data_IF_193755726931
#
_entry.id   IF_193755726931
#
_cell.length_a   1.000
_cell.length_b   1.000
_cell.length_c   1.000
_cell.angle_alpha   90.00
_cell.angle_beta   90.00
_cell.angle_gamma   90.00
#
_symmetry.space_group_name_H-M   'P 1'
#
loop_
_entity.id
_entity.type
_entity.pdbx_description
1 polymer ?
#
# COMPACT_ATOMS: atom_id res chain seq x y z
N UNK A 1 15.45 25.33 43.00
CA UNK A 1 14.42 26.44 42.17
C UNK A 1 13.10 26.71 42.42
N UNK A 2 12.65 27.47 42.68
CA UNK A 2 11.29 27.47 42.96
C UNK A 2 10.19 26.63 42.44
N UNK A 3 9.58 25.41 42.48
CA UNK A 3 8.94 25.01 40.95
C UNK A 3 7.16 25.48 40.94
N UNK A 4 7.21 26.71 39.67
CA UNK A 4 5.96 27.06 39.41
C UNK A 4 4.94 25.85 39.50
N UNK A 5 3.60 25.74 39.64
CA UNK A 5 2.78 24.94 39.40
C UNK A 5 1.79 25.66 38.32
N UNK A 6 1.44 24.82 37.38
CA UNK A 6 0.76 25.58 36.17
C UNK A 6 -0.64 24.48 36.39
N UNK A 7 -1.38 25.29 36.71
CA UNK A 7 -2.89 24.19 36.58
C UNK A 7 -3.79 24.47 34.93
N UNK A 8 -3.70 23.77 34.18
CA UNK A 8 -4.03 23.65 32.94
C UNK A 8 -5.52 22.61 32.94
N UNK A 9 -6.56 22.99 32.24
CA UNK A 9 -7.99 22.34 32.45
C UNK A 9 -7.33 21.02 31.35
N UNK A 10 -8.23 20.35 31.59
CA UNK A 10 -7.83 18.61 30.80
C UNK A 10 -8.42 18.79 29.04
N UNK A 11 -9.42 19.85 29.30
CA UNK A 11 -10.14 19.73 27.76
C UNK A 11 -8.97 20.70 26.96
N UNK A 12 -8.39 21.38 27.75
CA UNK A 12 -7.54 22.48 26.81
C UNK A 12 -6.24 22.10 26.25
N UNK A 13 -6.15 20.84 26.99
CA UNK A 13 -4.60 19.65 26.45
C UNK A 13 -5.30 19.05 25.01
N UNK A 14 -6.43 17.93 25.65
CA UNK A 14 -6.77 16.84 25.31
C UNK A 14 -8.25 17.01 24.03
N UNK A 15 -8.82 18.33 24.12
CA UNK A 15 -10.07 18.52 23.42
C UNK A 15 -9.27 19.97 22.10
N UNK A 16 -8.13 19.56 22.53
CA UNK A 16 -7.65 20.98 21.38
C UNK A 16 -6.38 20.44 20.77
N UNK A 17 -5.69 21.22 19.85
CA UNK A 17 -4.40 21.20 19.02
C UNK A 17 -3.36 21.82 20.03
N UNK A 18 -2.20 20.99 20.50
CA UNK A 18 -1.38 21.10 20.94
C UNK A 18 0.28 20.49 20.74
N UNK A 19 1.01 22.18 20.22
CA UNK A 19 1.96 21.82 19.84
C UNK A 19 3.17 22.28 21.41
N UNK A 20 4.00 20.83 21.25
CA UNK A 20 5.37 20.79 22.11
C UNK A 20 6.71 21.73 21.20
N UNK A 21 7.27 22.59 21.48
CA UNK A 21 8.18 22.87 20.61
C UNK A 21 9.62 23.20 21.44
N UNK A 22 10.55 23.22 20.53
CA UNK A 22 11.91 23.01 21.49
C UNK A 22 13.05 22.02 20.64
N UNK A 23 14.41 22.95 20.58
CA UNK A 23 15.39 22.01 20.71
C UNK A 23 15.74 20.71 20.44
N UNK A 24 16.59 19.65 20.36
CA UNK A 24 17.16 18.14 20.56
C UNK A 24 17.59 18.64 21.92
N UNK A 25 17.34 18.02 22.89
CA UNK A 25 17.73 17.92 24.14
C UNK A 25 16.87 18.61 25.52
N UNK A 26 16.10 19.42 24.71
CA UNK A 26 14.92 19.89 25.42
C UNK A 26 14.23 19.76 26.30
N UNK A 27 14.16 18.25 26.39
CA UNK A 27 13.27 17.93 26.62
C UNK A 27 11.50 17.20 26.78
N UNK A 28 11.36 17.41 25.22
CA UNK A 28 10.05 17.36 24.31
C UNK A 28 8.96 16.10 24.71
N UNK A 29 9.75 14.71 24.47
CA UNK A 29 9.42 13.16 24.51
C UNK A 29 9.70 13.18 26.14
N UNK A 30 10.41 13.87 26.76
CA UNK A 30 9.98 13.46 28.05
C UNK A 30 8.20 14.31 28.55
N UNK A 31 8.17 15.52 28.13
CA UNK A 31 7.00 16.58 28.46
C UNK A 31 6.11 15.65 27.78
N UNK A 32 6.07 14.92 26.45
CA UNK A 32 5.09 14.23 25.97
C UNK A 32 4.62 13.11 27.07
N UNK A 33 5.76 12.45 27.07
CA UNK A 33 5.68 11.26 28.01
C UNK A 33 4.92 11.62 29.06
N UNK A 34 5.25 12.37 30.17
CA UNK A 34 4.88 12.88 31.51
C UNK A 34 3.58 13.22 31.42
N UNK A 35 3.09 13.90 30.51
CA UNK A 35 1.75 14.37 29.76
C UNK A 35 0.40 13.15 30.04
N UNK A 36 0.89 12.33 29.14
CA UNK A 36 -0.10 11.40 29.08
C UNK A 36 0.09 9.85 30.25
N UNK A 37 1.60 10.10 30.35
CA UNK A 37 2.03 9.32 31.69
C UNK A 37 0.64 9.44 32.67
N UNK A 38 0.26 10.90 33.34
CA UNK A 38 -0.36 11.47 34.54
C UNK A 38 -1.84 11.58 33.67
N UNK A 39 -2.29 11.43 32.32
CA UNK A 39 -3.46 10.98 32.64
C UNK A 39 -3.88 9.72 32.19
N UNK A 40 -3.36 8.86 31.85
CA UNK A 40 -3.43 6.92 31.92
C UNK A 40 -3.23 6.52 33.48
N UNK A 41 -2.91 7.40 34.36
CA UNK A 41 -2.49 6.90 35.64
C UNK A 41 -3.49 7.10 36.49
N UNK A 42 -4.54 8.59 35.78
CA UNK A 42 -5.67 8.78 36.54
C UNK A 42 -7.15 8.52 35.80
N UNK A 43 -7.21 8.29 34.46
CA UNK A 43 -8.09 8.07 34.10
C UNK A 43 -8.33 6.50 33.70
N UNK A 44 -6.89 5.66 33.40
CA UNK A 44 -6.71 4.50 32.64
C UNK A 44 -7.86 3.28 32.99
N UNK A 45 -8.14 3.29 34.39
CA UNK A 45 -8.91 2.24 34.90
C UNK A 45 -10.50 2.71 34.95
N UNK A 46 -11.00 3.74 34.10
CA UNK A 46 -12.33 4.32 34.09
C UNK A 46 -12.55 3.98 32.66
N UNK A 47 -13.74 2.87 32.78
CA UNK A 47 -14.72 2.30 31.96
C UNK A 47 -15.36 3.51 30.96
N UNK A 48 -15.73 4.32 31.33
CA UNK A 48 -16.12 5.37 30.68
C UNK A 48 -15.04 6.34 29.56
N UNK A 49 -13.53 6.26 30.39
CA UNK A 49 -12.73 7.02 29.51
C UNK A 49 -11.85 6.16 28.68
N UNK A 50 -11.91 4.92 28.78
CA UNK A 50 -11.68 3.94 27.64
C UNK A 50 -12.40 3.41 26.61
N UNK A 51 -13.95 3.45 26.98
CA UNK A 51 -14.53 3.05 25.98
C UNK A 51 -14.66 5.00 24.79
N UNK A 52 -15.01 6.08 25.48
CA UNK A 52 -15.23 6.88 24.74
C UNK A 52 -14.25 7.86 24.53
N UNK A 53 -12.62 7.36 24.70
CA UNK A 53 -11.70 7.68 24.23
C UNK A 53 -10.06 7.05 23.47
N UNK A 54 -10.02 7.68 22.43
CA UNK A 54 -9.02 6.66 21.83
C UNK A 54 -7.48 7.85 21.49
N UNK A 55 -6.25 7.20 21.87
CA UNK A 55 -5.28 7.54 21.50
C UNK A 55 -4.23 6.85 20.70
N UNK A 56 -3.92 7.94 19.37
CA UNK A 56 -2.61 6.81 18.50
C UNK A 56 -1.76 7.59 18.53
N UNK A 57 -0.38 6.93 18.90
CA UNK A 57 1.17 7.79 19.01
C UNK A 57 2.04 7.34 17.99
N UNK A 58 2.01 8.01 17.20
CA UNK A 58 3.15 7.53 15.90
C UNK A 58 4.41 7.81 16.15
N UNK A 59 5.13 7.29 16.46
CA UNK A 59 6.25 6.97 17.09
C UNK A 59 7.33 6.92 16.12
N UNK A 60 8.76 7.79 15.72
CA UNK A 60 9.24 7.63 14.94
C UNK A 60 10.29 6.89 15.23
N UNK A 61 11.11 7.14 16.38
CA UNK A 61 12.27 6.62 17.03
C UNK A 61 12.33 5.78 17.86
N UNK A 62 10.90 4.75 18.27
CA UNK A 62 10.89 3.88 19.12
C UNK A 62 11.28 3.85 20.51
N UNK A 63 10.66 5.45 20.51
CA UNK A 63 11.02 5.94 22.14
C UNK A 63 9.69 5.42 23.38
N UNK A 64 8.52 5.38 22.78
CA UNK A 64 7.36 4.75 23.56
C UNK A 64 7.00 3.44 23.38
N UNK A 65 7.77 2.58 22.82
CA UNK A 65 7.33 1.21 22.98
C UNK A 65 7.79 0.46 24.38
N UNK A 66 7.32 -0.88 25.20
CA UNK A 66 7.74 -1.09 26.39
C UNK A 66 9.14 -1.61 26.11
N UNK A 67 9.97 -1.21 27.28
CA UNK A 67 10.80 -1.92 27.34
C UNK A 67 11.38 -3.40 27.90
N UNK A 68 11.45 -4.28 27.26
CA UNK A 68 11.72 -5.86 27.77
C UNK A 68 13.22 -5.62 28.67
N UNK A 69 13.28 -5.47 30.31
CA UNK A 69 14.09 -5.30 30.72
C UNK A 69 15.13 -6.51 30.46
N UNK A 70 16.40 -6.46 30.51
CA UNK A 70 17.05 -7.96 30.13
C UNK A 70 16.38 -9.01 31.12
N UNK A 71 17.03 -10.49 30.69
CA UNK A 71 16.54 -11.59 31.09
C UNK A 71 16.45 -11.82 32.27
N UNK A 72 17.37 -11.04 33.26
CA UNK A 72 17.84 -11.21 34.65
C UNK A 72 16.47 -10.13 35.75
N UNK A 73 15.99 -9.27 34.72
CA UNK A 73 14.99 -8.50 35.14
C UNK A 73 13.76 -8.20 34.55
N UNK A 74 13.00 -9.56 34.81
CA UNK A 74 11.92 -9.26 34.07
C UNK A 74 10.26 -8.10 34.26
N UNK A 75 11.05 -7.06 35.15
CA UNK A 75 10.06 -6.04 34.88
C UNK A 75 10.16 -5.19 33.86
N UNK A 76 8.84 -5.52 32.60
CA UNK A 76 8.72 -4.55 31.64
C UNK A 76 8.82 -2.73 32.24
N UNK A 77 9.54 -1.98 32.02
CA UNK A 77 9.14 -0.78 32.33
C UNK A 77 8.07 -0.33 31.24
N UNK A 78 6.57 -0.05 32.02
CA UNK A 78 5.95 0.16 31.05
C UNK A 78 5.75 1.97 30.46
N UNK A 79 5.76 2.36 29.83
CA UNK A 79 6.03 3.63 28.59
C UNK A 79 4.53 3.78 28.96
N UNK A 80 4.40 5.14 28.69
CA UNK A 80 2.78 5.92 28.80
C UNK A 80 1.75 5.43 30.22
N UNK A 81 1.61 3.89 29.88
CA UNK A 81 0.88 3.04 30.82
C UNK A 81 1.43 1.68 30.22
N UNK A 82 -0.11 0.63 31.33
CA UNK A 82 0.55 -0.59 31.39
C UNK A 82 0.32 -1.31 29.92
N UNK A 83 0.21 -2.64 29.49
CA UNK A 83 -0.38 -3.22 28.19
C UNK A 83 -2.15 -3.08 28.43
N UNK A 84 -2.88 -3.26 29.71
CA UNK A 84 -4.16 -2.95 29.72
C UNK A 84 -4.67 -2.12 29.15
N UNK A 85 -4.15 -0.74 29.13
CA UNK A 85 -4.48 0.23 27.92
C UNK A 85 -3.63 0.33 27.11
N UNK A 86 -2.73 -0.16 26.74
CA UNK A 86 -1.51 0.00 25.70
C UNK A 86 -1.68 -0.96 24.65
N UNK A 87 -1.88 -0.96 23.02
CA UNK A 87 -1.27 -2.02 22.05
C UNK A 87 -0.01 -1.33 21.24
N UNK A 88 0.57 -2.06 21.44
CA UNK A 88 2.11 -1.64 20.09
C UNK A 88 2.09 -2.48 18.65
N UNK A 89 2.45 -1.80 18.18
CA UNK A 89 2.57 -1.86 16.75
C UNK A 89 4.31 -1.62 16.23
N UNK A 90 4.98 -2.16 16.49
CA UNK A 90 6.35 -2.07 16.09
C UNK A 90 6.64 -2.62 14.70
N UNK A 91 6.40 -1.83 13.49
CA UNK A 91 6.28 -1.84 12.04
C UNK A 91 8.23 -2.26 12.11
N UNK A 92 7.99 -3.11 11.25
CA UNK A 92 9.56 -3.37 9.76
C UNK A 92 9.50 -3.36 8.90
N UNK A 93 9.97 -2.77 7.79
CA UNK A 93 10.01 -3.01 6.39
C UNK A 93 11.25 -4.10 6.31
N UNK A 94 11.98 -4.16 7.10
CA UNK A 94 12.94 -5.51 6.80
C UNK A 94 12.51 -6.78 7.85
N UNK A 95 11.11 -7.27 8.07
CA UNK A 95 11.17 -8.29 8.89
C UNK A 95 10.03 -9.08 8.22
N UNK A 96 9.81 -10.32 7.13
CA UNK A 96 8.67 -10.62 6.50
C UNK A 96 7.55 -10.76 7.25
N UNK A 97 7.08 -11.40 8.57
CA UNK A 97 5.99 -12.14 9.73
C UNK A 97 6.30 -10.97 10.88
N UNK A 98 7.18 -9.56 10.48
CA UNK A 98 6.74 -8.50 11.97
C UNK A 98 5.30 -8.70 12.08
N UNK A 99 5.12 -7.33 13.07
CA UNK A 99 3.49 -6.79 13.51
C UNK A 99 3.25 -6.03 12.41
N UNK A 100 1.57 -6.05 11.74
CA UNK A 100 1.49 -5.55 10.85
C UNK A 100 0.11 -4.75 11.67
N UNK A 101 0.10 -3.44 11.10
CA UNK A 101 -1.28 -2.24 11.61
C UNK A 101 -2.46 -2.88 10.59
N UNK A 102 -3.42 -3.72 11.35
CA UNK A 102 -4.59 -3.99 10.64
C UNK A 102 -5.61 -2.62 10.09
N UNK A 103 -6.05 -2.31 9.14
CA UNK A 103 -6.80 -1.82 8.42
C UNK A 103 -7.95 -2.77 7.69
N UNK A 104 -9.31 -1.74 7.53
CA UNK A 104 -10.47 -2.76 7.05
C UNK A 104 -10.36 -2.37 5.24
N UNK A 105 -11.15 -3.22 4.87
CA UNK A 105 -10.82 -3.32 2.77
C UNK A 105 -11.60 -1.98 2.58
N UNK A 106 -12.05 -1.16 3.09
CA UNK A 106 -12.78 0.03 2.75
C UNK A 106 -11.67 1.08 2.89
N UNK A 107 -10.89 0.56 3.99
CA UNK A 107 -9.79 2.00 3.97
C UNK A 107 -8.80 1.38 2.78
N UNK A 108 -8.07 0.12 1.92
CA UNK A 108 -7.73 -0.16 1.45
C UNK A 108 -8.10 0.09 0.01
N UNK A 109 -9.23 0.17 -0.11
CA UNK A 109 -10.17 0.57 -1.61
C UNK A 109 -10.43 1.84 -1.77
N UNK A 110 -10.04 2.33 -0.92
CA UNK A 110 -9.98 4.14 -1.07
C UNK A 110 -9.05 4.39 -2.10
N UNK A 111 -9.56 5.65 -2.98
CA UNK A 111 -8.38 6.05 -4.02
C UNK A 111 -7.25 7.07 -3.42
N UNK A 112 -7.88 7.38 -2.12
CA UNK A 112 -6.45 8.23 -1.01
C UNK A 112 -5.88 7.32 -0.78
N UNK A 113 -5.79 6.08 -0.81
CA UNK A 113 -4.83 5.07 -0.06
C UNK A 113 -3.71 4.89 -1.42
N UNK A 114 -4.44 4.34 -2.28
CA UNK A 114 -3.47 4.19 -3.55
C UNK A 114 -2.84 5.79 -3.96
N UNK A 115 -3.40 6.50 -4.21
CA UNK A 115 -2.60 8.01 -4.28
C UNK A 115 -1.87 8.37 -3.54
N UNK A 116 -1.49 8.35 -2.17
CA UNK A 116 -0.87 8.74 -1.04
C UNK A 116 0.34 7.60 -0.95
N UNK A 117 -0.02 6.12 -1.03
CA UNK A 117 0.80 5.01 -1.32
C UNK A 117 1.92 5.08 -2.54
N UNK A 118 1.02 5.57 -3.85
CA UNK A 118 1.83 5.56 -5.32
C UNK A 118 2.79 6.75 -5.13
N UNK A 119 2.18 8.26 -4.37
CA UNK A 119 2.45 9.37 -4.59
C UNK A 119 2.20 9.78 -6.34
N UNK A 120 1.27 9.64 -6.05
CA UNK A 120 0.69 10.29 -7.55
C UNK A 120 0.20 11.35 -7.69
N UNK A 121 0.83 11.63 -9.04
CA UNK A 121 0.38 12.96 -9.84
C UNK A 121 -0.96 13.12 -10.22
N UNK A 122 -1.58 14.95 -9.48
CA UNK A 122 -3.11 14.76 -9.53
C UNK A 122 -3.94 14.71 -11.17
N UNK A 123 -2.90 15.84 -11.91
CA UNK A 123 -3.54 15.42 -13.18
C UNK A 123 -3.73 14.59 -14.15
N UNK A 124 -2.78 13.14 -13.98
CA UNK A 124 -2.75 11.91 -15.15
C UNK A 124 -2.82 11.08 -14.19
N UNK A 125 -2.28 10.51 -12.98
CA UNK A 125 -1.84 9.03 -12.17
C UNK A 125 -3.21 9.20 -11.45
N UNK A 126 -3.73 10.33 -10.52
CA UNK A 126 -4.78 9.93 -9.71
C UNK A 126 -6.10 10.04 -10.67
N UNK A 127 -6.06 10.58 -11.99
CA UNK A 127 -7.66 10.21 -12.84
C UNK A 127 -7.37 8.88 -12.89
N UNK A 128 -6.14 7.83 -13.50
CA UNK A 128 -6.20 6.79 -13.84
C UNK A 128 -6.21 5.82 -12.65
N UNK A 129 -6.28 6.05 -11.38
CA UNK A 129 -6.47 5.36 -10.02
C UNK A 129 -7.99 5.30 -10.22
N UNK A 130 -8.40 6.42 -10.16
CA UNK A 130 -9.76 6.50 -9.70
C UNK A 130 -10.58 5.63 -11.08
N UNK A 131 -10.19 5.44 -12.43
CA UNK A 131 -10.93 4.80 -13.47
C UNK A 131 -10.90 3.20 -12.24
N UNK A 132 -9.87 2.96 -12.43
CA UNK A 132 -9.81 1.31 -11.96
C UNK A 132 -10.47 1.11 -10.59
N UNK A 133 -10.48 2.12 -9.50
CA UNK A 133 -10.73 1.70 -8.39
C UNK A 133 -12.38 1.87 -8.60
N UNK A 134 -12.98 2.91 -9.36
CA UNK A 134 -14.45 3.17 -9.47
C UNK A 134 -15.27 2.32 -10.60
N UNK A 135 -14.37 1.30 -10.94
CA UNK A 135 -14.81 0.14 -12.44
C UNK A 135 -14.95 -1.47 -11.83
N UNK A 136 -16.16 -1.63 -12.17
CA UNK A 136 -16.25 -3.81 -11.94
C UNK A 136 -15.48 -4.08 -12.79
N UNK A 137 -15.08 -3.47 -14.21
CA UNK A 137 -14.39 -3.95 -15.44
C UNK A 137 -13.66 -5.38 -15.42
N UNK A 138 -12.34 -5.05 -14.35
CA UNK A 138 -11.57 -6.17 -13.44
C UNK A 138 -12.56 -7.12 -12.63
N UNK A 139 -13.34 -6.56 -11.90
CA UNK A 139 -13.57 -7.51 -11.02
C UNK A 139 -14.46 -8.40 -11.66
N UNK A 140 -15.54 -8.01 -12.59
CA UNK A 140 -15.99 -9.25 -13.53
C UNK A 140 -15.41 -10.16 -14.45
N UNK A 141 -13.94 -9.43 -14.25
CA UNK A 141 -13.41 -10.83 -15.76
C UNK A 141 -12.44 -11.32 -14.93
N UNK A 142 -12.13 -10.91 -13.50
CA UNK A 142 -10.74 -11.53 -13.15
C UNK A 142 -12.06 -12.75 -12.18
N UNK A 143 -13.07 -12.45 -12.08
CA UNK A 143 -14.34 -13.79 -11.42
C UNK A 143 -14.37 -14.67 -12.20
N UNK A 144 -14.22 -14.67 -13.63
CA UNK A 144 -14.23 -15.45 -14.95
C UNK A 144 -12.65 -15.90 -15.51
N UNK A 145 -12.07 -16.28 -15.25
CA UNK A 145 -10.64 -16.70 -15.55
C UNK A 145 -10.73 -16.53 -17.15
N UNK A 146 -11.67 -17.46 -17.62
CA UNK A 146 -11.78 -17.65 -19.18
C UNK A 146 -12.11 -16.32 -20.33
N UNK A 147 -12.75 -15.45 -19.17
CA UNK A 147 -12.78 -14.03 -20.18
C UNK A 147 -11.92 -13.43 -19.89
N UNK A 148 -11.16 -13.11 -18.68
CA UNK A 148 -10.10 -12.65 -18.01
C UNK A 148 -8.66 -13.15 -19.66
N UNK A 149 -8.45 -14.56 -19.66
CA UNK A 149 -7.20 -15.03 -20.35
C UNK A 149 -7.93 -14.49 -22.38
N UNK A 150 -8.71 -14.25 -21.77
CA UNK A 150 -9.35 -13.83 -23.88
C UNK A 150 -9.10 -12.24 -23.54
N UNK A 151 -9.45 -11.37 -22.68
CA UNK A 151 -8.87 -10.23 -22.68
C UNK A 151 -7.40 -10.10 -22.67
N UNK A 152 -7.05 -10.88 -22.07
CA UNK A 152 -5.13 -10.78 -21.90
C UNK A 152 -4.37 -11.15 -23.40
N UNK A 153 -5.25 -12.19 -23.82
CA UNK A 153 -5.00 -12.62 -25.16
C UNK A 153 -5.24 -11.57 -26.57
N UNK A 154 -6.40 -10.92 -26.49
CA UNK A 154 -6.85 -9.63 -27.51
C UNK A 154 -6.01 -8.36 -26.50
N UNK A 155 -5.43 -8.48 -25.89
CA UNK A 155 -4.11 -7.13 -25.59
C UNK A 155 -2.73 -7.61 -26.27
N UNK A 156 -2.29 -8.66 -26.24
CA UNK A 156 -1.01 -9.05 -26.84
C UNK A 156 -1.20 -8.96 -28.35
N UNK A 157 -2.52 -9.32 -29.15
CA UNK A 157 -2.65 -9.60 -30.15
C UNK A 157 -2.77 -8.22 -30.74
N UNK A 158 -3.77 -7.59 -30.30
CA UNK A 158 -3.33 -5.45 -30.41
C UNK A 158 -2.21 -5.12 -30.48
N UNK A 159 -1.42 -5.53 -29.64
CA UNK A 159 0.07 -5.22 -29.02
C UNK A 159 1.09 -5.44 -30.11
N UNK A 160 0.92 -6.64 -30.67
CA UNK A 160 1.75 -6.89 -31.97
C UNK A 160 1.12 -7.30 -33.15
N UNK A 161 -0.17 -6.55 -33.79
CA UNK A 161 -0.54 -6.20 -34.80
C UNK A 161 -0.68 -4.58 -34.82
N UNK A 162 -0.03 -3.58 -33.70
CA UNK A 162 0.16 -2.19 -33.98
C UNK A 162 1.43 -2.11 -34.63
N UNK A 163 1.36 -0.99 -35.05
CA UNK A 163 2.68 0.03 -36.48
C UNK A 163 2.51 1.01 -35.12
N UNK A 164 2.60 1.04 -33.28
CA UNK A 164 3.28 1.76 -32.73
C UNK A 164 4.52 1.13 -31.88
N UNK A 165 5.81 2.04 -32.82
CA UNK A 165 6.73 1.52 -31.98
C UNK A 165 7.32 1.86 -30.59
N UNK A 166 6.57 2.06 -29.98
CA UNK A 166 6.58 2.43 -28.25
C UNK A 166 6.47 0.98 -27.69
N UNK A 167 5.22 -0.08 -28.82
CA UNK A 167 4.59 -1.31 -28.13
C UNK A 167 5.57 -2.25 -28.85
N UNK A 168 7.04 -2.33 -28.32
CA UNK A 168 7.91 -3.66 -28.34
C UNK A 168 7.63 -4.28 -27.58
N UNK A 169 8.78 -5.63 -28.08
CA UNK A 169 8.88 -6.72 -27.66
C UNK A 169 8.61 -7.37 -25.83
N UNK A 170 9.19 -6.06 -25.46
CA UNK A 170 9.37 -6.06 -23.75
C UNK A 170 8.10 -5.36 -23.14
N UNK A 171 7.13 -4.78 -23.91
CA UNK A 171 5.65 -4.59 -23.59
C UNK A 171 4.61 -5.75 -23.11
N UNK A 172 4.79 -6.32 -24.34
CA UNK A 172 4.43 -8.08 -23.64
C UNK A 172 5.08 -8.81 -22.81
N UNK A 173 6.20 -9.09 -22.88
CA UNK A 173 6.85 -9.24 -22.05
C UNK A 173 6.47 -9.31 -20.23
N UNK A 174 6.86 -7.83 -20.35
CA UNK A 174 6.50 -7.43 -18.84
C UNK A 174 4.62 -7.60 -18.83
N UNK A 175 4.14 -7.52 -19.46
CA UNK A 175 2.64 -7.63 -19.32
C UNK A 175 2.39 -9.24 -18.71
N UNK A 176 3.20 -10.35 -19.35
CA UNK A 176 3.05 -11.69 -18.64
C UNK A 176 3.58 -11.97 -17.92
N UNK A 177 4.80 -11.62 -17.37
CA UNK A 177 5.42 -11.15 -16.13
C UNK A 177 4.92 -10.49 -14.98
N UNK A 178 4.33 -9.54 -15.38
CA UNK A 178 3.30 -8.50 -14.37
C UNK A 178 2.23 -9.70 -14.13
N UNK A 179 1.36 -10.30 -14.92
CA UNK A 179 0.38 -11.00 -14.56
C UNK A 179 0.79 -12.42 -13.43
N UNK A 180 1.95 -12.97 -13.90
CA UNK A 180 2.85 -13.77 -13.05
C UNK A 180 3.08 -13.38 -11.91
N UNK A 181 3.64 -12.46 -11.62
CA UNK A 181 4.22 -12.06 -10.08
C UNK A 181 2.41 -11.60 -9.43
N UNK A 182 1.64 -11.09 -10.42
CA UNK A 182 0.05 -10.88 -9.24
C UNK A 182 -0.74 -12.22 -8.93
N UNK A 183 0.19 -13.50 -9.63
CA UNK A 183 -0.29 -14.76 -9.11
C UNK A 183 0.23 -15.11 -7.26
N UNK A 184 0.91 -14.40 -6.77
CA UNK A 184 1.95 -14.65 -5.85
C UNK A 184 2.39 -15.55 -5.71
N UNK A 185 1.73 -16.34 -4.10
CA UNK A 185 2.25 -17.68 -3.46
C UNK A 185 1.83 -19.25 -4.56
N UNK A 186 1.34 -18.50 -5.21
CA UNK A 186 0.80 -20.01 -6.52
C UNK A 186 1.15 -19.35 -7.52
N UNK A 187 2.70 -19.04 -7.86
CA UNK A 187 2.76 -19.07 -9.70
C UNK A 187 2.08 -20.61 -10.42
N UNK A 188 1.81 -19.91 -12.03
CA UNK A 188 1.25 -20.70 -12.75
C UNK A 188 2.90 -21.20 -13.19
N UNK A 189 3.21 -22.57 -13.60
CA UNK A 189 4.29 -23.07 -14.14
C UNK A 189 3.70 -22.92 -15.80
N UNK A 190 2.15 -23.27 -16.33
CA UNK A 190 1.89 -23.26 -17.40
C UNK A 190 2.19 -21.69 -18.12
N UNK A 191 2.27 -20.31 -17.35
CA UNK A 191 2.22 -18.99 -17.74
C UNK A 191 3.72 -18.79 -17.82
N UNK A 192 4.52 -19.52 -16.89
CA UNK A 192 5.74 -19.55 -16.84
C UNK A 192 6.32 -20.39 -18.11
N UNK A 193 5.86 -21.43 -18.73
CA UNK A 193 6.62 -21.90 -19.73
C UNK A 193 6.20 -21.03 -20.75
N UNK A 194 4.63 -20.54 -21.25
CA UNK A 194 4.60 -19.54 -21.53
C UNK A 194 5.18 -18.29 -22.53
N UNK A 195 5.96 -18.02 -21.10
CA UNK A 195 7.01 -16.89 -20.88
C UNK A 195 8.30 -16.79 -21.15
N UNK A 196 8.64 -18.17 -21.29
CA UNK A 196 9.43 -18.62 -21.90
C UNK A 196 9.31 -19.02 -23.53
N UNK A 197 8.04 -19.31 -23.38
CA UNK A 197 7.91 -19.77 -25.46
C UNK A 197 8.08 -18.09 -25.78
N UNK A 198 7.46 -17.01 -25.18
CA UNK A 198 7.35 -16.23 -25.92
C UNK A 198 8.64 -15.59 -26.11
N UNK A 199 9.91 -15.46 -24.73
CA UNK A 199 11.44 -15.40 -24.70
C UNK A 199 11.85 -15.76 -25.87
N UNK A 200 11.56 -17.01 -25.96
CA UNK A 200 12.18 -17.74 -27.16
C UNK A 200 12.25 -17.32 -28.54
N UNK A 201 10.44 -17.22 -29.15
CA UNK A 201 10.25 -17.38 -30.55
C UNK A 201 9.17 -16.12 -30.91
N UNK A 202 8.98 -14.93 -29.79
CA UNK A 202 8.58 -13.56 -30.14
C UNK A 202 9.54 -12.77 -30.63
N UNK A 203 9.94 -12.23 -31.44
CA UNK A 203 10.66 -11.05 -31.82
C UNK A 203 10.38 -9.69 -32.23
N UNK A 204 10.93 -8.60 -32.17
CA UNK A 204 10.73 -8.00 -32.89
C UNK A 204 11.88 -6.81 -33.75
N UNK A 205 11.57 -6.41 -34.70
CA UNK A 205 12.33 -6.22 -35.61
C UNK A 205 12.07 -4.45 -35.79
N UNK A 206 13.25 -3.81 -35.01
CA UNK A 206 13.22 -2.57 -34.81
C UNK A 206 12.96 -1.30 -36.51
N UNK A 207 13.46 -2.10 -36.92
CA UNK A 207 14.26 -1.32 -37.98
C UNK A 207 12.99 -1.14 -39.23
N UNK A 208 12.33 -2.71 -39.43
CA UNK A 208 10.84 -2.65 -39.91
C UNK A 208 9.38 -2.38 -39.11
N UNK A 209 9.72 -2.23 -37.77
CA UNK A 209 8.66 -1.57 -36.22
C UNK A 209 7.84 -2.69 -36.51
N UNK A 210 7.64 -4.04 -36.87
CA UNK A 210 7.33 -5.39 -37.12
C UNK A 210 7.70 -6.82 -36.10
N UNK A 211 6.54 -6.99 -35.33
CA UNK A 211 6.78 -8.64 -34.81
C UNK A 211 6.80 -9.71 -35.29
N UNK A 212 7.94 -10.70 -35.39
CA UNK A 212 7.76 -11.64 -36.15
C UNK A 212 7.63 -13.11 -35.02
N UNK A 213 7.52 -14.00 -35.07
CA UNK A 213 7.21 -15.38 -34.06
C UNK A 213 8.24 -16.53 -35.13
N UNK A 214 9.08 -17.35 -34.18
CA UNK A 214 10.65 -18.27 -35.01
C UNK A 214 11.35 -17.47 -35.02
N UNK A 215 12.16 -18.50 -35.61
CA UNK A 215 13.68 -17.83 -35.67
C UNK A 215 13.93 -17.46 -37.30
N UNK A 216 14.40 -16.62 -37.64
CA UNK A 216 14.98 -15.84 -38.83
C UNK A 216 15.53 -17.05 -40.17
N UNK A 217 16.25 -17.57 -39.39
CA UNK A 217 16.64 -18.62 -40.50
C UNK A 217 15.50 -19.68 -40.96
N UNK A 218 14.60 -19.62 -40.64
CA UNK A 218 13.30 -19.98 -41.14
C UNK A 218 12.66 -19.69 -41.19
N UNK A 219 11.55 -19.65 -42.22
CA UNK A 219 10.17 -18.85 -42.50
C UNK A 219 9.35 -18.38 -41.31
N UNK A 220 10.12 -16.58 -41.28
CA UNK A 220 9.47 -16.05 -40.12
C UNK A 220 7.58 -15.89 -39.98
N UNK A 221 6.80 -15.94 -39.34
CA UNK A 221 5.45 -15.81 -39.00
C UNK A 221 5.31 -14.45 -38.66
N UNK A 222 5.18 -13.65 -39.48
CA UNK A 222 4.36 -12.08 -39.35
C UNK A 222 3.06 -12.32 -38.87
N UNK A 223 2.65 -11.21 -38.27
CA UNK A 223 1.51 -10.62 -37.99
C UNK A 223 0.17 -10.54 -39.15
N UNK A 224 0.77 -10.59 -40.09
CA UNK A 224 -0.66 -10.82 -41.16
C UNK A 224 -0.51 -12.39 -41.55
N UNK A 225 -0.02 -13.45 -41.28
CA UNK A 225 0.39 -14.83 -41.27
C UNK A 225 -0.97 -15.62 -40.14
N UNK A 226 -1.83 -16.51 -41.07
CA UNK A 226 -2.84 -16.79 -40.34
C UNK A 226 -2.55 -17.80 -39.16
N UNK A 227 -1.43 -18.36 -38.74
CA UNK A 227 -0.83 -18.82 -37.41
C UNK A 227 -0.25 -17.82 -36.73
N UNK A 228 -0.52 -16.62 -36.87
CA UNK A 228 -0.44 -15.65 -35.64
C UNK A 228 -1.00 -15.65 -34.96
N UNK A 229 -2.45 -15.88 -34.70
CA UNK A 229 -2.88 -15.53 -33.57
C UNK A 229 -2.85 -17.05 -32.70
N UNK A 230 -2.78 -18.30 -33.47
CA UNK A 230 -2.44 -19.39 -32.34
C UNK A 230 -1.50 -19.56 -31.91
N UNK A 231 -0.20 -18.79 -32.18
CA UNK A 231 1.05 -18.90 -31.92
C UNK A 231 0.77 -17.66 -30.44
N UNK A 232 0.26 -16.81 -30.16
CA UNK A 232 0.26 -15.66 -29.82
C UNK A 232 -1.39 -15.84 -28.82
N UNK A 233 -2.46 -15.59 -29.27
CA UNK A 233 -3.36 -15.05 -28.31
C UNK A 233 -3.96 -16.74 -27.71
N UNK A 234 -4.51 -17.52 -28.85
CA UNK A 234 -4.42 -18.69 -28.65
C UNK A 234 -3.79 -19.91 -27.58
N UNK A 235 -2.52 -19.41 -27.19
CA UNK A 235 -1.66 -20.11 -26.14
C UNK A 235 -1.90 -19.32 -25.31
N UNK A 236 -2.09 -17.76 -24.86
CA UNK A 236 -2.86 -17.33 -23.41
C UNK A 236 -4.19 -17.94 -23.06
N UNK A 237 -5.14 -17.77 -23.91
CA UNK A 237 -6.93 -18.24 -24.25
C UNK A 237 -6.75 -19.59 -23.54
N UNK A 238 -5.69 -20.59 -23.83
CA UNK A 238 -5.78 -22.30 -22.89
C UNK A 238 -4.48 -22.18 -22.07
N UNK A 239 -4.03 -20.89 -21.15
CA UNK A 239 -3.72 -21.08 -19.90
C UNK A 239 -4.55 -21.70 -18.66
N UNK A 240 -4.24 -22.74 -18.34
CA UNK A 240 -4.87 -23.53 -16.70
C UNK A 240 -4.59 -22.46 -15.33
N UNK A 241 -5.13 -21.31 -16.20
CA UNK A 241 -4.66 -19.84 -14.75
C UNK A 241 -6.11 -19.60 -14.08
N UNK A 242 -6.32 -19.97 -12.65
CA UNK A 242 -7.12 -19.41 -11.64
C UNK A 242 -6.63 -18.05 -10.94
N UNK A 243 -7.30 -17.42 -11.45
CA UNK A 243 -7.14 -16.20 -10.57
C UNK A 243 -7.78 -15.81 -8.92
N UNK A 244 -8.28 -16.60 -8.54
CA UNK A 244 -9.36 -16.47 -7.04
C UNK A 244 -8.09 -16.62 -6.37
N UNK A 245 -6.61 -17.22 -6.81
CA UNK A 245 -5.77 -16.89 -6.09
C UNK A 245 -5.08 -15.62 -5.38
N UNK A 246 -5.71 -14.89 -5.56
CA UNK A 246 -5.19 -13.27 -5.48
C UNK A 246 -5.40 -13.15 -4.64
N UNK A 247 -4.84 -12.96 -3.53
CA UNK A 247 -5.53 -12.23 -2.47
C UNK A 247 -6.43 -10.65 -2.59
N UNK A 248 -7.71 -11.01 -1.68
CA UNK A 248 -8.25 -9.65 -1.60
C UNK A 248 -7.72 -8.46 -1.03
N UNK A 249 -8.06 -7.03 -1.43
CA UNK A 249 -7.17 -5.97 -1.19
C UNK A 249 -6.46 -5.46 -1.64
N UNK A 250 -5.16 -5.98 -1.23
CA UNK A 250 -3.95 -5.20 -1.69
C UNK A 250 -3.52 -5.87 -2.63
N UNK A 251 -3.76 -6.79 -3.11
CA UNK A 251 -2.87 -7.62 -3.97
C UNK A 251 -4.04 -7.55 -5.38
N UNK A 252 -5.22 -7.50 -5.20
CA UNK A 252 -6.02 -7.71 -6.50
C UNK A 252 -6.19 -6.25 -6.93
N UNK A 253 -6.21 -5.29 -6.01
CA UNK A 253 -6.06 -3.55 -6.61
C UNK A 253 -4.97 -3.88 -7.43
N UNK A 254 -3.68 -4.07 -6.92
CA UNK A 254 -2.39 -4.25 -7.91
C UNK A 254 -3.19 -4.98 -8.74
N UNK A 255 -3.21 -5.93 -9.58
CA UNK A 255 -3.46 -6.68 -10.47
C UNK A 255 -4.86 -5.62 -11.16
N UNK A 256 -5.30 -5.27 -10.58
CA UNK A 256 -6.28 -3.90 -11.64
C UNK A 256 -5.45 -3.25 -12.17
N UNK A 257 -4.69 -2.07 -11.28
CA UNK A 257 -4.09 -1.42 -11.85
C UNK A 257 -2.90 -1.96 -12.64
N UNK A 258 -1.80 -2.99 -12.88
CA UNK A 258 -1.41 -3.38 -13.86
C UNK A 258 -2.05 -3.99 -15.01
N UNK A 259 -3.50 -4.33 -14.79
CA UNK A 259 -4.25 -4.74 -15.88
C UNK A 259 -4.61 -3.83 -16.62
N UNK A 260 -5.10 -2.26 -16.33
CA UNK A 260 -5.77 -0.75 -16.69
C UNK A 260 -4.58 -0.72 -17.39
N UNK A 261 -3.11 -0.66 -17.07
CA UNK A 261 -2.28 0.42 -17.27
C UNK A 261 -1.53 -0.66 -18.57
N UNK A 262 -1.71 -1.46 -18.56
CA UNK A 262 -1.14 -2.18 -20.00
C UNK A 262 -2.32 -1.95 -21.15
N UNK A 263 -3.66 -2.22 -20.57
CA UNK A 263 -4.82 -2.29 -21.51
C UNK A 263 -4.60 -0.58 -22.58
N UNK A 264 -4.48 0.63 -21.49
CA UNK A 264 -4.59 1.63 -21.67
C UNK A 264 -3.22 2.32 -22.66
N UNK A 265 -1.98 1.49 -22.41
CA UNK A 265 -1.06 1.96 -23.19
C UNK A 265 -0.96 1.33 -24.32
N UNK A 266 -1.42 -0.11 -24.36
CA UNK A 266 -1.62 -0.96 -25.93
C UNK A 266 -2.84 -0.40 -26.64
N UNK A 267 -3.71 0.13 -26.05
CA UNK A 267 -5.04 0.68 -27.08
C UNK A 267 -4.67 1.90 -27.20
N UNK A 268 -3.51 3.21 -26.87
CA UNK A 268 -3.11 4.18 -26.88
C UNK A 268 -3.87 5.32 -26.05
N UNK A 269 -4.58 4.58 -24.99
CA UNK A 269 -5.69 5.80 -24.94
C UNK A 269 -4.28 6.40 -23.43
N UNK A 270 -3.50 6.19 -23.06
CA UNK A 270 -2.67 6.84 -22.11
C UNK A 270 -1.37 6.98 -22.78
N UNK A 271 -0.24 7.82 -22.63
CA UNK A 271 0.53 7.85 -22.86
C UNK A 271 1.94 6.87 -21.49
N UNK A 272 2.61 6.10 -22.42
CA UNK A 272 3.71 5.27 -20.96
C UNK A 272 4.02 6.05 -20.21
N UNK A 273 4.74 7.12 -20.77
CA UNK A 273 5.84 8.12 -20.24
C UNK A 273 5.02 8.66 -19.12
N UNK A 274 3.96 8.80 -19.06
CA UNK A 274 2.82 9.02 -17.97
C UNK A 274 2.89 8.53 -17.00
N UNK A 275 2.62 6.92 -17.04
CA UNK A 275 2.20 6.20 -16.23
C UNK A 275 3.20 5.01 -15.43
N UNK A 276 4.05 4.95 -16.36
CA UNK A 276 5.69 3.89 -15.93
C UNK A 276 5.86 4.65 -14.40
N UNK A 277 6.20 5.67 -14.20
CA UNK A 277 7.04 5.84 -12.64
C UNK A 277 5.40 5.63 -12.25
N UNK A 278 4.25 5.77 -12.03
CA UNK A 278 3.15 5.17 -10.88
C UNK A 278 3.48 3.50 -11.27
N UNK A 279 3.51 2.51 -12.31
CA UNK A 279 3.45 1.14 -11.99
C UNK A 279 5.25 1.07 -11.57
N UNK A 280 6.47 1.80 -11.50
CA UNK A 280 7.53 1.45 -10.77
C UNK A 280 7.68 2.06 -9.49
N UNK A 281 6.98 2.53 -9.28
CA UNK A 281 6.37 2.99 -7.53
C UNK A 281 5.23 1.70 -6.54
N UNK A 282 4.39 1.23 -8.02
CA UNK A 282 3.85 0.20 -7.47
C UNK A 282 4.39 -1.22 -6.78
N UNK A 283 5.33 -1.82 -8.05
CA UNK A 283 6.42 -2.54 -7.94
C UNK A 283 7.28 -2.39 -6.40
N UNK A 284 7.89 -1.40 -6.20
CA UNK A 284 8.78 -1.16 -4.92
C UNK A 284 8.22 -0.83 -4.03
N UNK A 285 6.90 -0.38 -3.62
CA UNK A 285 5.91 -0.11 -2.66
C UNK A 285 5.06 -1.00 -2.05
N UNK A 286 4.63 -1.60 -3.30
CA UNK A 286 3.25 -2.76 -2.21
C UNK A 286 3.80 -4.13 -1.66
N UNK A 287 5.03 -4.42 -2.03
CA UNK A 287 5.96 -5.39 -1.21
C UNK A 287 5.72 -4.59 0.53
N UNK A 288 6.59 -3.35 0.90
CA UNK A 288 7.02 -3.07 1.25
C UNK A 288 5.87 -2.71 2.46
N UNK A 289 4.39 -2.08 2.06
CA UNK A 289 3.35 -1.88 2.88
C UNK A 289 2.64 -3.35 2.94
N UNK A 290 2.51 -4.10 2.63
CA UNK A 290 2.20 -5.57 3.22
C UNK A 290 2.86 -6.09 3.85
N UNK A 291 4.39 -5.35 4.47
CA UNK A 291 4.97 -6.26 5.13
C UNK A 291 4.62 -5.28 6.88
N UNK A 292 3.84 -3.97 6.54
CA UNK A 292 3.34 -3.31 7.51
C UNK A 292 1.77 -3.03 7.85
N UNK A 293 0.90 -3.57 6.73
CA UNK A 293 -0.41 -3.22 6.87
C UNK A 293 -0.95 -4.50 6.76
N UNK A 294 -2.23 -5.04 7.43
CA UNK A 294 -2.79 -6.82 7.15
C UNK A 294 -4.46 -5.95 6.79
N UNK A 295 -5.18 -5.96 5.96
CA UNK A 295 -6.20 -6.04 5.51
C UNK A 295 -7.10 -7.14 6.64
N UNK A 296 -8.20 -6.48 7.70
CA UNK A 296 -9.01 -6.98 8.77
C UNK A 296 -9.82 -6.53 8.92
N UNK A 297 -11.36 -6.83 8.39
CA UNK A 297 -12.61 -6.10 8.50
C UNK A 297 -12.98 -6.24 10.25
N UNK A 298 -12.76 -7.11 11.08
CA UNK A 298 -12.88 -7.42 12.41
C UNK A 298 -11.84 -6.83 13.59
N UNK A 299 -11.46 -6.04 12.97
CA UNK A 299 -10.51 -4.97 14.03
C UNK A 299 -11.37 -3.87 14.89
N UNK A 300 -11.21 -4.81 15.99
CA UNK A 300 -11.21 -3.64 17.00
C UNK A 300 -10.17 -2.79 17.64
N UNK A 301 -10.25 -1.68 17.68
CA UNK A 301 -8.99 -1.24 18.86
C UNK A 301 -9.69 -0.99 20.11
N UNK A 302 -9.49 -2.00 20.90
CA UNK A 302 -9.60 -3.06 22.01
C UNK A 302 -8.88 -1.98 23.12
N UNK A 303 -8.02 -1.49 23.34
CA UNK A 303 -7.12 -0.36 23.92
C UNK A 303 -7.10 0.86 23.92
N UNK A 304 -7.52 1.99 24.91
CA UNK A 304 -7.69 3.23 24.43
C UNK A 304 -6.19 3.99 23.80
N UNK A 305 -5.22 3.07 23.93
CA UNK A 305 -3.71 3.77 23.65
C UNK A 305 -3.19 2.85 22.32
N UNK A 306 -2.76 3.46 21.47
CA UNK A 306 -2.31 2.52 20.25
C UNK A 306 -0.72 3.29 19.70
N UNK A 307 -0.07 2.87 19.88
CA UNK A 307 1.72 3.19 19.42
C UNK A 307 1.93 1.95 18.55
N UNK A 308 2.02 3.27 17.02
CA UNK A 308 2.76 2.81 16.18
C UNK A 308 4.07 3.64 15.89
N UNK A 309 5.00 2.47 16.09
CA UNK A 309 6.48 2.44 15.47
C UNK A 309 7.00 2.68 14.59
N UNK A 310 7.71 3.50 14.16
CA UNK A 310 8.13 3.87 12.92
C UNK A 310 9.59 3.49 12.83
N UNK A 311 10.71 3.01 13.96
CA UNK A 311 11.90 3.44 14.02
C UNK A 311 12.35 2.33 12.53
N UNK A 312 12.20 0.63 12.40
CA UNK A 312 12.36 -0.18 11.57
C UNK A 312 12.00 -0.03 10.48
N UNK A 313 11.48 1.29 10.21
CA UNK A 313 10.38 0.98 8.64
C UNK A 313 11.31 2.27 7.93
N UNK A 314 11.48 2.07 5.95
CA UNK A 314 12.12 2.61 5.32
C UNK A 314 12.07 3.88 5.15
N UNK A 315 12.43 4.66 4.70
CA UNK A 315 12.05 6.37 4.88
C UNK A 315 10.90 6.26 3.59
N UNK A 316 10.25 5.90 3.01
CA UNK A 316 9.39 5.90 1.78
C UNK A 316 8.59 5.76 2.63
N UNK A 317 8.05 4.67 3.75
CA UNK A 317 7.19 4.01 4.39
C UNK A 317 6.71 4.74 5.42
N UNK A 318 8.12 5.29 6.30
CA UNK A 318 8.04 6.17 7.07
C UNK A 318 6.80 7.63 6.63
N UNK A 319 6.62 8.28 5.55
CA UNK A 319 5.86 9.45 5.24
C UNK A 319 4.57 8.86 4.97
N UNK A 320 4.59 7.02 4.11
CA UNK A 320 3.21 6.91 3.90
C UNK A 320 2.17 6.62 4.73
N UNK A 321 2.80 5.23 5.85
CA UNK A 321 2.27 4.59 7.00
C UNK A 321 1.15 6.13 7.80
N UNK A 322 2.16 7.22 8.54
CA UNK A 322 1.15 7.64 9.19
C UNK A 322 0.29 8.80 8.59
N UNK A 323 0.23 9.15 7.25
CA UNK A 323 -0.96 9.90 6.27
C UNK A 323 -2.50 8.87 6.05
N UNK A 324 -2.19 7.66 5.81
CA UNK A 324 -2.56 6.56 5.42
C UNK A 324 -3.29 6.46 7.00
N UNK A 325 -2.75 5.87 8.19
CA UNK A 325 -3.24 5.70 9.17
C UNK A 325 -4.17 7.22 9.59
N UNK A 326 -3.48 8.33 9.79
CA UNK A 326 -4.05 9.68 10.03
C UNK A 326 -5.63 9.52 9.44
N UNK A 327 -5.76 9.93 8.03
CA UNK A 327 -6.74 9.45 7.23
C UNK A 327 -7.91 8.78 7.28
N UNK A 328 -7.34 7.53 7.80
CA UNK A 328 -8.44 5.98 7.69
C UNK A 328 -9.01 6.74 9.87
N UNK A 329 -8.23 6.91 10.12
CA UNK A 329 -8.90 6.98 11.65
C UNK A 329 -9.31 8.52 11.63
N UNK A 330 -9.63 9.27 10.81
CA UNK A 330 -10.29 10.94 10.55
C UNK A 330 -11.45 10.37 10.08
N UNK A 331 -11.47 9.43 9.08
CA UNK A 331 -12.84 9.05 7.84
C UNK A 331 -13.59 8.43 8.53
N UNK A 332 -13.11 7.34 9.70
CA UNK A 332 -13.97 6.56 10.66
C UNK A 332 -14.35 7.46 11.55
N UNK A 333 -13.73 8.40 12.13
CA UNK A 333 -14.25 9.27 13.68
C UNK A 333 -15.44 10.09 12.60
N UNK A 334 -15.51 10.56 11.75
CA UNK A 334 -16.28 11.19 11.47
C UNK A 334 -17.76 10.44 10.94
N UNK A 335 -17.16 8.98 9.92
CA UNK A 335 -18.40 8.24 9.69
C UNK A 335 -19.35 7.60 10.96
N UNK A 336 -18.48 7.56 11.82
CA UNK A 336 -18.84 6.29 13.23
C UNK A 336 -19.45 7.52 14.21
N UNK A 337 -19.36 8.48 14.52
CA UNK A 337 -19.56 9.34 15.49
C UNK A 337 -20.15 10.88 15.38
N UNK A 338 -20.91 10.83 14.41
CA UNK A 338 -21.96 12.11 14.65
C UNK A 338 -21.95 13.04 15.43
N UNK A 339 -22.32 12.33 16.86
CA UNK A 339 -22.58 13.07 17.50
C UNK A 339 -21.36 13.67 18.92
N UNK A 340 -20.39 13.68 18.00
CA UNK A 340 -18.92 13.66 18.83
C UNK A 340 -19.16 13.36 20.68
N UNK A 341 -19.52 11.74 20.72
CA UNK A 341 -19.44 11.53 21.92
C UNK A 341 -18.18 10.60 22.08
N UNK A 342 -17.22 10.49 21.38
CA UNK A 342 -16.13 9.87 21.21
C UNK A 342 -14.75 10.98 21.60
N UNK A 343 -14.00 10.61 21.62
CA UNK A 343 -12.82 11.75 21.67
C UNK A 343 -11.23 10.44 20.68
N UNK A 344 -11.06 11.12 19.83
CA UNK A 344 -9.61 10.71 18.88
C UNK A 344 -8.65 12.04 19.33
N UNK A 345 -7.45 11.34 19.55
CA UNK A 345 -6.31 11.94 20.14
C UNK A 345 -4.89 11.32 19.03
N UNK A 346 -4.68 12.22 17.64
CA UNK A 346 -3.60 12.06 16.67
C UNK A 346 -2.14 12.63 17.68
N UNK A 347 -1.34 11.89 18.10
CA UNK A 347 -0.14 11.87 18.30
C UNK A 347 1.04 11.85 17.60
N UNK A 348 1.68 12.82 17.02
CA UNK A 348 2.94 12.16 16.23
C UNK A 348 4.11 13.07 17.22
N UNK A 349 5.07 12.48 17.28
CA UNK A 349 6.66 12.38 18.03
C UNK A 349 7.09 12.85 16.75
N UNK A 350 7.97 14.22 16.39
CA UNK A 350 9.16 14.44 15.61
C UNK A 350 7.88 14.77 14.20
N UNK A 351 7.11 15.18 14.45
CA UNK A 351 6.00 16.15 13.22
C UNK A 351 7.00 16.57 12.39
N UNK A 352 7.79 16.98 12.34
CA UNK A 352 8.63 17.73 11.23
C UNK A 352 9.15 16.46 9.75
N UNK A 353 9.00 15.34 10.52
CA UNK A 353 9.08 14.60 9.48
C UNK A 353 8.00 14.19 8.30
N UNK A 354 6.91 15.07 8.98
CA UNK A 354 5.55 14.83 7.79
C UNK A 354 4.90 15.91 7.58
N UNK A 355 5.70 17.39 8.22
CA UNK A 355 4.85 18.45 8.20
C UNK A 355 6.23 19.54 8.01
N UNK A 356 7.07 19.17 7.56
CA UNK A 356 8.04 19.84 7.19
C UNK A 356 7.95 19.96 5.45
N UNK A 357 8.44 21.25 4.55
CA UNK A 357 8.23 21.69 2.76
C UNK A 357 9.25 20.49 2.20
N UNK A 358 10.56 20.10 2.85
CA UNK A 358 11.24 19.06 2.64
C UNK A 358 11.24 17.63 2.50
N UNK A 359 9.93 17.51 3.42
CA UNK A 359 9.28 16.18 3.03
C UNK A 359 8.23 15.87 2.01
N UNK A 360 8.27 16.91 1.68
CA UNK A 360 7.50 16.54 0.34
C UNK A 360 8.15 16.74 -1.72
N UNK A 361 9.82 16.83 -1.05
CA UNK A 361 10.43 16.31 -2.40
C UNK A 361 11.38 14.95 -2.49
#
# INVERSE_FOLDING_TARGET
EPTQSVAVGINAIFASHVGIFGNTGSGKSYTLTKLYHELFKKYGSIEAFRQRSQFVLIDFNGEYLNRVCSDEDPRSTAVLTSDANKREYALSTGVANGPRLPLPSSAVSDLAFWTVLLDATEKTQAPFLARVLNSDYWDQRIAQPADLLRVLGDMILRATKSNDRTLDRQTVLNLLAEVQNCLGSSPSPALANLITDFQQNLHYNATMGKFYWGSWSSTPIDPDHPAWEANTKDKIVALPINFSSIEPGIDLIRFKIVLQYYNDVISGFSNREHLSPLIKRLETRVPDIKKLIVVDDDQKYDRPLIVVSLRDVNLSMRKVVPMLLCKHLYDRKKGNDPGNEHYLNLIIDEAHNILSSESSR
#
